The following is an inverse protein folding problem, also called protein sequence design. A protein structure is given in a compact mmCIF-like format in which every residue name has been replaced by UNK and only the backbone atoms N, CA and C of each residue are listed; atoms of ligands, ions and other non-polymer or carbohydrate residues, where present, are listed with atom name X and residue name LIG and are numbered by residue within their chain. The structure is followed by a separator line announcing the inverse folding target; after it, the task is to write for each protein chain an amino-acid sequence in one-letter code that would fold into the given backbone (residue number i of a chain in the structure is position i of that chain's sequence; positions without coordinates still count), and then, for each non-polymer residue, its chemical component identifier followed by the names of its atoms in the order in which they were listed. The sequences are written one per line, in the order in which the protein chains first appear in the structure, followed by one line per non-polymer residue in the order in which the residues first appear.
data_IF_651298433442
#
_entry.id   IF_651298433442
#
_cell.length_a   1.000
_cell.length_b   1.000
_cell.length_c   1.000
_cell.angle_alpha   90.00
_cell.angle_beta   90.00
_cell.angle_gamma   90.00
#
_symmetry.space_group_name_H-M   'P 1'
#
loop_
_entity.id
_entity.type
_entity.pdbx_description
1 polymer ?
#
# COMPACT_ATOMS: atom_id res chain seq x y z
N UNK A 1 14.47 29.11 -12.73
CA UNK A 1 15.41 30.06 -11.73
C UNK A 1 14.70 30.96 -10.90
N UNK A 2 13.49 31.29 -11.09
CA UNK A 2 13.32 32.27 -10.06
C UNK A 2 11.50 31.41 -9.87
N UNK A 3 11.20 30.63 -10.46
CA UNK A 3 9.98 29.64 -9.41
C UNK A 3 10.74 28.71 -8.44
N UNK A 4 11.60 28.32 -8.66
CA UNK A 4 12.62 27.75 -7.25
C UNK A 4 12.77 28.46 -6.33
N UNK A 5 13.52 29.58 -6.58
CA UNK A 5 13.90 30.66 -5.81
C UNK A 5 12.27 30.96 -5.15
N UNK A 6 11.22 30.91 -5.36
CA UNK A 6 9.92 31.69 -5.03
C UNK A 6 9.64 30.65 -3.92
N UNK A 7 9.67 29.44 -4.50
CA UNK A 7 9.18 28.23 -3.54
C UNK A 7 10.07 27.90 -2.54
N UNK A 8 10.97 28.36 -2.47
CA UNK A 8 12.37 28.04 -0.96
C UNK A 8 12.17 29.23 -0.37
N UNK A 9 11.34 30.58 -0.70
CA UNK A 9 11.14 31.60 -0.24
C UNK A 9 10.00 31.58 0.47
N UNK A 10 9.03 31.16 -0.20
CA UNK A 10 7.44 30.69 0.59
C UNK A 10 7.90 29.91 1.56
N UNK A 11 8.63 28.24 1.36
CA UNK A 11 8.81 27.55 2.43
C UNK A 11 9.16 28.10 3.75
N UNK A 12 10.77 29.20 3.17
CA UNK A 12 11.06 29.41 4.72
C UNK A 12 9.76 30.55 5.51
N UNK A 13 9.03 31.25 4.73
CA UNK A 13 8.06 32.06 4.92
C UNK A 13 7.22 31.00 6.16
N UNK A 14 6.59 30.11 5.58
CA UNK A 14 5.59 29.37 6.12
C UNK A 14 6.23 28.27 7.71
N UNK A 15 7.64 28.05 7.55
CA UNK A 15 8.68 27.76 8.61
C UNK A 15 8.23 28.53 9.51
N UNK A 16 9.13 29.69 8.98
CA UNK A 16 8.88 31.15 10.23
C UNK A 16 7.50 31.61 11.14
N UNK A 17 6.12 30.79 10.61
CA UNK A 17 4.84 31.03 10.67
C UNK A 17 4.62 32.69 10.32
N UNK A 18 5.54 33.22 9.16
CA UNK A 18 5.33 34.42 9.54
C UNK A 18 4.01 35.06 8.22
N UNK A 19 3.47 34.20 8.03
CA UNK A 19 2.20 34.48 6.83
C UNK A 19 0.59 34.27 7.72
N UNK A 20 -0.28 34.61 7.36
CA UNK A 20 -1.47 34.29 7.64
C UNK A 20 -2.00 33.03 6.77
N UNK A 21 -3.30 32.73 7.87
CA UNK A 21 -4.00 31.54 6.91
C UNK A 21 -4.78 32.16 5.51
N UNK A 22 -4.68 32.92 5.42
CA UNK A 22 -5.61 33.68 4.33
C UNK A 22 -4.62 33.24 3.36
N UNK A 23 -3.40 34.01 3.38
CA UNK A 23 -1.84 33.57 2.37
C UNK A 23 -1.24 32.39 2.28
N UNK A 24 -1.37 31.80 3.23
CA UNK A 24 -1.18 30.13 2.87
C UNK A 24 -2.30 29.29 2.27
N UNK A 25 -3.46 29.58 2.67
CA UNK A 25 -4.56 29.21 1.35
C UNK A 25 -4.53 29.86 -0.07
N UNK A 26 -4.17 30.85 -0.04
CA UNK A 26 -3.71 31.52 -1.06
C UNK A 26 -2.51 30.46 -1.62
N UNK A 27 -1.80 30.21 -1.15
CA UNK A 27 -0.47 29.88 -1.26
C UNK A 27 -0.74 28.28 -2.33
N UNK A 28 -1.48 27.60 -1.22
CA UNK A 28 -2.01 26.05 -1.64
C UNK A 28 -2.80 26.41 -3.11
N UNK A 29 -3.51 26.74 -3.15
CA UNK A 29 -4.31 27.44 -4.88
C UNK A 29 -3.42 27.64 -5.65
N UNK A 30 -2.28 28.70 -5.44
CA UNK A 30 -1.17 28.28 -6.62
C UNK A 30 -0.46 27.01 -6.73
N UNK A 31 -0.11 26.39 -5.72
CA UNK A 31 0.76 24.90 -5.68
C UNK A 31 0.39 24.01 -6.98
N UNK A 32 -1.38 24.31 -6.87
CA UNK A 32 -2.17 23.35 -7.69
C UNK A 32 -1.61 23.19 -9.53
N UNK A 33 -1.28 24.31 -10.02
CA UNK A 33 -0.94 24.63 -11.42
C UNK A 33 0.40 23.69 -11.45
N UNK A 34 1.21 24.06 -10.58
CA UNK A 34 2.64 23.69 -10.40
C UNK A 34 3.21 22.32 -10.27
N UNK A 35 1.87 21.50 -9.89
CA UNK A 35 2.01 19.93 -10.04
C UNK A 35 2.39 19.36 -10.87
N UNK A 36 2.09 20.16 -12.34
CA UNK A 36 2.00 19.13 -13.41
C UNK A 36 3.48 19.82 -13.60
N UNK A 37 4.55 20.64 -13.25
CA UNK A 37 6.16 20.70 -13.31
C UNK A 37 6.59 19.75 -14.17
N UNK A 38 7.19 19.38 -14.43
CA UNK A 38 8.21 18.36 -15.19
C UNK A 38 9.75 18.69 -14.47
N UNK A 39 10.10 19.86 -13.90
CA UNK A 39 11.42 19.98 -13.53
C UNK A 39 11.25 19.52 -12.27
N UNK A 40 12.80 18.66 -12.38
CA UNK A 40 13.02 17.66 -10.79
C UNK A 40 13.62 18.97 -9.98
N UNK A 41 14.04 19.57 -10.22
CA UNK A 41 14.50 20.76 -8.93
C UNK A 41 13.08 21.31 -8.88
N UNK A 42 11.89 21.92 -9.26
CA UNK A 42 10.73 22.33 -8.67
C UNK A 42 9.75 20.78 -8.17
N UNK A 43 9.90 19.79 -8.89
CA UNK A 43 9.47 19.27 -8.00
C UNK A 43 9.86 18.47 -6.59
N UNK A 44 11.39 18.59 -6.27
CA UNK A 44 12.15 18.40 -5.36
C UNK A 44 11.80 19.67 -4.07
N UNK A 45 11.55 21.15 -4.58
CA UNK A 45 11.65 21.89 -3.80
C UNK A 45 9.63 22.26 -3.33
N UNK A 46 8.75 21.14 -3.95
CA UNK A 46 7.54 21.00 -4.16
C UNK A 46 7.16 20.03 -2.35
N UNK A 47 8.14 19.39 -3.26
CA UNK A 47 8.15 18.26 -1.89
C UNK A 47 8.21 18.58 -0.33
N UNK A 48 9.02 19.22 -0.62
CA UNK A 48 9.69 19.85 0.66
C UNK A 48 8.61 20.86 1.32
N UNK A 49 8.30 22.24 0.41
CA UNK A 49 6.84 22.89 0.85
C UNK A 49 5.77 21.84 1.12
N UNK A 50 5.42 21.14 0.88
CA UNK A 50 4.09 20.27 1.50
C UNK A 50 4.31 19.24 2.43
N UNK A 51 5.91 18.97 2.64
CA UNK A 51 6.16 18.66 3.98
C UNK A 51 6.13 19.74 5.38
N UNK A 52 6.70 20.60 5.03
CA UNK A 52 6.22 22.20 5.98
C UNK A 52 5.17 22.52 6.13
N UNK A 53 3.94 22.48 4.94
CA UNK A 53 2.71 22.82 5.20
C UNK A 53 1.86 21.84 6.46
N UNK A 54 2.43 20.60 5.93
CA UNK A 54 1.30 19.27 6.66
C UNK A 54 1.97 19.78 8.13
N UNK A 55 3.38 20.17 8.32
CA UNK A 55 3.57 20.24 9.73
C UNK A 55 3.63 20.65 10.46
N UNK A 56 3.38 22.31 9.95
CA UNK A 56 2.35 23.40 10.35
C UNK A 56 1.02 23.22 10.59
N UNK A 57 0.67 22.03 9.59
CA UNK A 57 -0.91 21.80 10.12
C UNK A 57 -2.22 22.63 9.16
N UNK A 58 -1.66 23.16 8.03
CA UNK A 58 -2.01 23.68 7.31
C UNK A 58 -2.90 23.77 6.21
N UNK A 59 -2.94 21.94 6.19
CA UNK A 59 -3.85 21.30 5.05
C UNK A 59 -4.75 20.74 5.75
N UNK A 60 -5.88 21.27 4.86
CA UNK A 60 -7.02 20.57 4.88
C UNK A 60 -7.39 19.43 4.00
N UNK A 61 -8.11 18.25 4.36
CA UNK A 61 -9.05 17.07 3.60
C UNK A 61 -8.83 17.28 2.14
N UNK A 62 -9.80 18.26 1.51
CA UNK A 62 -9.60 18.89 0.20
C UNK A 62 -8.37 19.34 -0.30
N UNK A 63 -7.38 20.46 0.37
CA UNK A 63 -6.30 20.76 -0.47
C UNK A 63 -5.06 19.60 -0.51
N UNK A 64 -5.18 18.77 0.70
CA UNK A 64 -3.86 17.85 1.23
C UNK A 64 -4.05 16.77 0.11
N UNK A 65 -5.87 15.93 -0.74
CA UNK A 65 -5.55 15.44 -1.96
C UNK A 65 -4.33 15.27 -2.93
N UNK A 66 -4.45 16.55 -4.04
CA UNK A 66 -3.84 16.80 -4.43
C UNK A 66 -2.51 16.64 -4.37
N UNK A 67 -1.95 17.43 -3.03
CA UNK A 67 -0.34 17.11 -3.00
C UNK A 67 -0.18 15.90 -2.22
N UNK A 68 -0.98 15.21 -1.51
CA UNK A 68 -0.01 13.97 -1.17
C UNK A 68 0.21 13.36 -2.27
N UNK A 69 -1.30 13.28 -3.53
CA UNK A 69 -1.09 12.02 -4.71
C UNK A 69 0.23 13.05 -5.47
N UNK A 70 0.46 13.64 -5.58
CA UNK A 70 1.83 14.31 -6.31
C UNK A 70 2.42 13.48 -5.49
N UNK A 71 2.86 13.85 -4.65
CA UNK A 71 3.85 13.11 -3.55
C UNK A 71 4.15 11.38 -3.94
N UNK A 72 2.96 11.11 -4.02
CA UNK A 72 2.99 9.63 -4.27
C UNK A 72 3.05 8.92 -5.59
N UNK A 73 2.57 9.60 -6.67
CA UNK A 73 3.51 9.76 -8.25
C UNK A 73 4.66 9.79 -8.46
N UNK A 74 5.53 10.49 -8.01
CA UNK A 74 6.90 11.23 -7.98
C UNK A 74 7.56 9.96 -6.91
N UNK A 75 7.08 9.71 -6.57
CA UNK A 75 7.72 8.53 -5.28
C UNK A 75 8.12 7.04 -6.03
N UNK A 76 7.53 7.03 -7.27
CA UNK A 76 7.61 5.84 -8.08
C UNK A 76 8.50 5.14 -8.58
N UNK A 77 9.21 3.90 -8.44
CA UNK A 77 10.55 3.66 -8.38
C UNK A 77 11.80 3.62 -7.60
N UNK A 78 11.41 5.02 -6.35
CA UNK A 78 12.34 5.13 -4.80
C UNK A 78 12.29 4.35 -3.90
N UNK A 79 11.53 3.54 -3.43
CA UNK A 79 11.36 2.98 -2.41
C UNK A 79 12.85 2.18 -2.18
N UNK A 80 12.99 1.53 -3.36
CA UNK A 80 14.17 0.20 -3.52
C UNK A 80 15.42 1.01 -2.61
N UNK A 81 15.75 2.56 -2.00
CA UNK A 81 16.43 3.27 -1.90
C UNK A 81 16.67 3.43 -0.61
N UNK A 82 15.43 4.33 -0.05
CA UNK A 82 15.19 3.77 1.24
C UNK A 82 15.21 3.10 2.28
N UNK A 83 15.10 1.95 1.97
CA UNK A 83 15.67 0.68 2.90
C UNK A 83 16.60 0.02 2.31
N UNK A 84 17.52 0.56 1.41
CA UNK A 84 19.47 -0.59 1.36
C UNK A 84 20.16 0.70 2.03
N UNK A 85 19.76 1.50 2.87
CA UNK A 85 21.00 2.36 3.65
C UNK A 85 21.05 1.33 4.89
N UNK A 86 20.24 0.48 5.57
CA UNK A 86 20.48 -0.34 6.28
C UNK A 86 21.61 -1.60 6.54
N UNK A 87 21.56 -2.20 5.61
CA UNK A 87 22.70 -3.55 5.18
C UNK A 87 23.07 -3.12 3.55
N UNK A 88 24.71 -3.36 3.15
CA UNK A 88 25.20 -3.74 2.58
C UNK A 88 26.55 -3.70 3.12
N UNK A 89 26.77 -5.06 3.69
CA UNK A 89 28.00 -5.70 3.84
C UNK A 89 27.84 -6.57 3.06
N UNK A 90 28.50 -6.42 1.13
CA UNK A 90 28.80 -7.43 0.33
C UNK A 90 30.16 -6.64 -0.52
N UNK A 91 31.46 -7.11 -0.21
CA UNK A 91 32.17 -6.81 -1.27
C UNK A 91 32.11 -6.96 -2.61
N UNK A 92 32.53 -5.78 -3.13
CA UNK A 92 32.51 -6.01 -4.67
C UNK A 92 32.83 -4.54 -5.22
N UNK A 93 33.98 -4.51 -5.61
CA UNK A 93 35.10 -3.08 -6.25
C UNK A 93 34.61 -2.23 -6.48
N UNK A 94 33.37 -1.36 -6.72
CA UNK A 94 33.18 -0.02 -7.79
C UNK A 94 32.63 1.25 -6.76
N UNK A 95 33.88 1.77 -6.28
CA UNK A 95 33.92 3.24 -6.27
C UNK A 95 31.73 3.74 -5.94
N UNK A 96 31.62 3.93 -4.94
CA UNK A 96 30.38 4.72 -4.36
C UNK A 96 30.66 5.74 -5.07
N UNK A 97 30.01 6.16 -6.05
CA UNK A 97 29.44 7.37 -6.90
C UNK A 97 28.14 7.74 -6.08
N UNK A 98 28.56 8.96 -5.10
CA UNK A 98 27.53 9.42 -4.27
C UNK A 98 26.14 9.64 -5.31
N UNK A 99 25.17 8.75 -5.48
CA UNK A 99 24.39 8.72 -6.46
C UNK A 99 23.49 10.48 -6.09
N UNK A 100 23.43 11.30 -7.17
CA UNK A 100 22.45 12.00 -7.00
C UNK A 100 20.98 12.07 -6.23
N UNK A 101 20.80 12.51 -5.43
CA UNK A 101 19.48 12.27 -4.43
C UNK A 101 18.44 12.01 -5.66
N UNK A 102 17.39 11.54 -6.18
CA UNK A 102 16.17 11.40 -7.20
C UNK A 102 15.33 11.80 -6.65
N UNK A 103 14.89 12.68 -7.65
CA UNK A 103 12.86 13.22 -7.20
C UNK A 103 12.14 11.84 -6.24
N UNK A 104 12.70 10.96 -6.48
CA UNK A 104 11.93 9.74 -6.51
C UNK A 104 12.29 9.24 -4.95
N UNK A 105 13.70 9.32 -4.09
CA UNK A 105 13.79 9.59 -2.85
C UNK A 105 13.43 10.88 -2.05
N UNK A 106 13.34 12.07 -2.78
CA UNK A 106 13.33 13.22 -1.62
C UNK A 106 11.80 12.82 -1.61
N UNK A 107 10.80 12.85 -2.69
CA UNK A 107 9.00 12.49 -2.55
C UNK A 107 8.95 11.28 -1.39
N UNK A 108 9.61 10.27 -1.55
CA UNK A 108 9.58 9.35 -0.50
C UNK A 108 9.78 9.35 0.80
N UNK A 109 11.01 10.58 1.05
CA UNK A 109 11.44 10.56 2.83
C UNK A 109 10.61 11.71 2.83
N UNK A 110 10.21 12.40 2.09
CA UNK A 110 9.14 13.26 2.43
C UNK A 110 7.48 12.73 2.89
N UNK A 111 7.35 11.27 2.08
CA UNK A 111 6.16 11.08 2.89
C UNK A 111 6.44 10.23 4.23
N UNK A 112 7.35 9.87 4.29
CA UNK A 112 8.44 8.63 5.88
C UNK A 112 8.42 9.80 6.52
N UNK A 113 8.72 10.97 6.17
CA UNK A 113 8.72 12.07 7.44
C UNK A 113 7.53 12.56 7.94
N UNK A 114 6.42 12.83 6.85
CA UNK A 114 4.87 12.61 7.18
C UNK A 114 4.18 11.90 8.12
N UNK A 115 4.77 10.58 7.83
CA UNK A 115 4.13 9.19 8.35
C UNK A 115 4.76 9.09 9.67
N UNK A 116 5.94 9.60 10.17
CA UNK A 116 6.60 8.93 11.84
C UNK A 116 7.07 10.58 12.09
N UNK A 117 6.75 11.61 11.63
CA UNK A 117 7.26 12.75 12.37
C UNK A 117 6.25 13.57 12.63
N UNK A 118 4.87 13.76 12.00
CA UNK A 118 3.78 14.67 11.89
C UNK A 118 2.84 14.64 12.41
N UNK A 119 2.51 14.13 13.22
CA UNK A 119 1.30 13.34 14.05
C UNK A 119 -0.17 14.00 13.51
N UNK A 120 0.02 15.42 13.18
CA UNK A 120 -1.21 16.31 12.71
C UNK A 120 -1.65 15.81 10.95
N UNK A 121 -1.01 15.24 10.25
CA UNK A 121 -1.35 14.89 9.27
C UNK A 121 -1.57 13.49 8.70
N UNK A 122 -1.47 12.44 10.12
CA UNK A 122 -1.98 11.22 10.09
C UNK A 122 -3.48 10.97 9.99
N UNK A 123 -4.65 12.12 10.23
CA UNK A 123 -6.03 11.72 9.82
C UNK A 123 -6.26 12.02 8.50
N UNK A 124 -5.47 12.61 8.01
CA UNK A 124 -5.16 13.11 5.82
C UNK A 124 -4.37 12.19 5.28
N UNK A 125 -3.43 11.67 5.94
CA UNK A 125 -3.01 10.47 5.00
C UNK A 125 -3.23 8.94 4.89
N UNK A 126 -3.86 8.69 6.28
CA UNK A 126 -4.32 7.53 6.15
C UNK A 126 -5.31 6.64 5.82
N UNK A 127 -6.43 7.34 5.12
CA UNK A 127 -7.70 6.63 3.84
C UNK A 127 -6.70 6.95 2.74
N UNK A 128 -5.69 7.93 2.27
CA UNK A 128 -5.32 8.19 1.37
C UNK A 128 -4.28 6.88 0.66
N UNK A 129 -3.85 6.67 1.96
CA UNK A 129 -2.76 5.65 1.88
C UNK A 129 -3.03 4.28 1.38
N UNK A 130 -4.34 4.27 2.43
CA UNK A 130 -4.74 2.85 1.32
C UNK A 130 -5.41 2.81 0.36
N UNK A 131 -6.03 3.97 0.29
CA UNK A 131 -6.61 3.88 -1.54
C UNK A 131 -5.28 3.73 -2.44
N UNK A 132 -4.20 4.12 -2.17
CA UNK A 132 -3.26 4.37 -2.93
C UNK A 132 -2.67 3.09 -3.02
N UNK A 133 -2.79 1.82 -1.76
CA UNK A 133 -2.42 0.51 -1.86
C UNK A 133 -3.61 -0.37 -2.89
N UNK A 134 -4.71 0.27 -3.17
CA UNK A 134 -5.62 -0.54 -3.59
C UNK A 134 -6.07 -0.56 -4.74
N UNK A 135 -5.27 1.11 -5.23
CA UNK A 135 -5.25 0.85 -6.84
C UNK A 135 -4.46 0.98 -7.46
N UNK A 136 -4.74 0.25 -8.64
CA UNK A 136 -3.56 0.11 -9.47
C UNK A 136 -2.19 0.88 -10.13
N UNK A 137 -3.19 2.21 -10.04
CA UNK A 137 -1.95 3.22 -11.05
C UNK A 137 -0.98 3.79 -9.94
N UNK A 138 -0.95 3.20 -9.15
CA UNK A 138 0.42 3.57 -7.81
C UNK A 138 1.20 2.05 -7.47
N UNK A 139 1.02 1.72 -7.94
CA UNK A 139 1.83 -0.24 -8.15
C UNK A 139 3.16 0.33 -7.83
N UNK A 140 3.58 0.91 -8.88
CA UNK A 140 5.18 1.57 -8.68
C UNK A 140 5.40 2.43 -7.59
N UNK A 141 4.76 2.80 -6.78
CA UNK A 141 4.77 3.52 -5.49
C UNK A 141 4.75 2.85 -4.65
N UNK A 142 4.18 1.64 -4.11
CA UNK A 142 3.91 0.60 -3.09
C UNK A 142 5.12 0.78 -2.55
N UNK A 143 5.94 -0.01 -3.22
CA UNK A 143 7.53 0.28 -2.16
C UNK A 143 7.73 1.54 -1.54
N UNK A 144 7.42 2.49 -1.27
CA UNK A 144 7.02 3.94 -0.58
C UNK A 144 6.22 3.91 0.33
N UNK A 145 4.70 3.13 -0.45
CA UNK A 145 3.64 3.59 0.25
C UNK A 145 3.34 2.66 1.69
N UNK A 146 3.51 0.98 1.21
CA UNK A 146 3.48 0.35 2.07
C UNK A 146 4.36 0.37 3.81
N UNK A 147 5.88 0.72 4.02
CA UNK A 147 5.88 1.22 4.67
C UNK A 147 5.97 2.15 5.74
N UNK A 148 4.88 3.35 4.76
CA UNK A 148 4.22 4.43 5.94
C UNK A 148 2.93 3.64 6.85
N UNK A 149 2.44 2.97 5.76
CA UNK A 149 0.97 1.81 6.44
C UNK A 149 1.92 0.70 7.50
N UNK A 150 2.67 0.46 7.28
CA UNK A 150 3.32 -0.64 8.37
C UNK A 150 3.81 0.45 9.47
N UNK A 151 4.54 1.24 9.83
CA UNK A 151 4.36 2.66 10.29
C UNK A 151 3.73 3.02 11.19
N UNK A 152 2.40 3.47 10.43
CA UNK A 152 1.08 4.15 11.09
C UNK A 152 0.29 2.82 11.96
N UNK A 153 0.22 1.80 11.41
CA UNK A 153 -0.40 0.56 11.67
C UNK A 153 0.44 0.10 13.32
N UNK A 154 1.43 0.05 13.43
CA UNK A 154 2.40 -0.46 14.40
C UNK A 154 2.18 0.64 15.57
N UNK A 155 2.16 1.91 15.54
CA UNK A 155 2.08 2.73 16.60
C UNK A 155 1.25 2.65 17.38
N UNK A 156 1.36 2.31 18.53
CA UNK A 156 0.28 2.43 20.20
C UNK A 156 -0.48 3.35 20.40
N UNK A 157 -0.21 4.82 19.99
CA UNK A 157 -1.12 5.62 20.05
C UNK A 157 -2.08 6.24 19.67
N UNK A 158 -2.22 5.22 18.20
CA UNK A 158 -3.47 5.71 17.45
C UNK A 158 -4.78 4.76 18.11
N UNK A 159 -4.93 5.03 19.07
CA UNK A 159 -6.09 4.30 19.66
C UNK A 159 -7.20 4.17 18.23
N UNK A 160 -8.07 3.53 18.52
CA UNK A 160 -9.29 3.06 17.34
C UNK A 160 -10.25 4.49 17.66
N UNK A 161 -10.54 5.07 18.08
CA UNK A 161 -10.74 6.49 17.71
C UNK A 161 -10.34 7.56 17.18
N UNK A 162 -9.05 7.52 17.07
CA UNK A 162 -7.94 8.78 16.31
C UNK A 162 -7.45 7.97 14.73
N UNK A 163 -7.41 6.35 14.31
CA UNK A 163 -7.24 5.75 13.74
C UNK A 163 -8.42 4.82 12.85
N UNK A 164 -9.77 4.86 12.83
CA UNK A 164 -10.39 3.79 12.89
C UNK A 164 -9.52 3.22 11.36
N UNK A 165 -8.81 2.39 12.02
CA UNK A 165 -7.98 1.44 10.51
C UNK A 165 -8.93 1.11 9.75
N UNK A 166 -10.33 0.32 10.03
CA UNK A 166 -11.36 0.55 9.51
C UNK A 166 -12.55 0.43 10.26
N UNK A 167 -13.89 0.58 9.95
CA UNK A 167 -14.39 1.83 9.25
C UNK A 167 -15.18 2.91 9.77
N UNK A 168 -15.28 4.45 9.18
CA UNK A 168 -16.63 4.90 8.94
C UNK A 168 -15.95 6.16 7.82
N UNK A 169 -16.60 6.46 6.91
CA UNK A 169 -17.30 7.58 6.37
C UNK A 169 -18.04 7.21 4.98
N UNK A 170 -19.37 6.54 4.83
CA UNK A 170 -19.93 6.33 4.24
C UNK A 170 -20.15 7.77 3.03
N UNK A 171 -19.92 8.57 3.37
CA UNK A 171 -19.78 9.73 2.46
C UNK A 171 -18.06 10.13 1.99
N UNK A 172 -17.38 9.99 1.89
CA UNK A 172 -16.46 9.52 0.61
C UNK A 172 -16.37 8.89 0.07
N UNK A 173 -16.35 9.56 -1.32
CA UNK A 173 -16.32 8.49 -2.39
C UNK A 173 -15.30 7.42 -2.72
N UNK A 174 -14.66 7.06 -1.82
CA UNK A 174 -13.50 6.02 -2.69
C UNK A 174 -13.23 5.22 -1.63
N UNK A 175 -14.05 4.91 -0.59
CA UNK A 175 -14.02 4.04 1.16
C UNK A 175 -13.44 2.79 0.07
N UNK A 176 -12.08 2.28 0.47
CA UNK A 176 -11.59 0.75 0.81
C UNK A 176 -12.64 -0.42 1.37
N UNK A 177 -12.40 -0.79 1.19
CA UNK A 177 -13.20 -2.19 2.13
C UNK A 177 -12.26 -3.20 2.36
N UNK A 178 -12.47 -3.84 3.76
CA UNK A 178 -11.51 -4.54 4.36
C UNK A 178 -11.18 -5.72 3.26
N UNK A 179 -11.79 -6.19 2.40
CA UNK A 179 -12.35 -7.42 1.17
C UNK A 179 -10.82 -7.11 -0.06
N UNK A 180 -11.31 -5.28 -0.11
CA UNK A 180 -10.34 -4.91 -1.06
C UNK A 180 -9.11 -5.16 -0.68
N UNK A 181 -8.89 -4.85 0.50
CA UNK A 181 -6.89 -4.85 0.95
C UNK A 181 -6.52 -5.86 1.33
N UNK A 182 -7.45 -6.86 2.07
CA UNK A 182 -7.11 -8.18 1.88
C UNK A 182 -6.27 -9.00 1.15
N UNK A 183 -7.47 -9.08 -0.16
CA UNK A 183 -7.35 -9.22 -1.65
C UNK A 183 -5.90 -8.61 -1.99
N UNK A 184 -5.78 -7.37 -2.19
CA UNK A 184 -4.36 -7.10 -2.64
C UNK A 184 -3.37 -6.91 -1.49
N UNK A 185 -3.19 -7.09 -0.56
CA UNK A 185 -2.39 -7.51 0.25
C UNK A 185 -1.74 -9.37 0.44
N UNK A 186 -2.71 -10.19 0.22
CA UNK A 186 -2.76 -11.50 -0.40
C UNK A 186 -1.63 -11.27 -1.61
N UNK A 187 -2.38 -10.66 -2.69
CA UNK A 187 -1.56 -10.79 -3.98
C UNK A 187 -0.86 -10.36 -3.97
N UNK A 188 0.30 -9.19 -3.06
CA UNK A 188 1.77 -8.66 -2.88
C UNK A 188 2.79 -9.90 -2.33
N UNK A 189 1.63 -11.33 -1.77
CA UNK A 189 2.55 -12.60 -0.72
C UNK A 189 2.54 -13.33 -1.74
N UNK A 190 1.98 -13.36 -3.10
CA UNK A 190 1.99 -14.50 -4.16
C UNK A 190 3.50 -14.85 -4.75
N UNK A 191 4.62 -14.02 -4.84
CA UNK A 191 5.88 -14.54 -4.92
C UNK A 191 6.60 -13.39 -4.22
N UNK A 192 7.55 -14.16 -3.02
CA UNK A 192 8.21 -13.96 -1.92
C UNK A 192 10.09 -13.27 -2.77
N UNK A 193 10.13 -13.99 -3.74
CA UNK A 193 11.29 -13.40 -4.23
C UNK A 193 11.36 -12.28 -5.79
N UNK A 194 10.26 -12.10 -6.38
CA UNK A 194 9.82 -10.69 -7.14
C UNK A 194 10.15 -9.41 -6.02
N UNK A 195 9.52 -9.54 -4.91
CA UNK A 195 9.77 -8.13 -3.94
C UNK A 195 9.66 -8.79 -2.64
N UNK A 196 11.08 -9.35 -2.33
CA UNK A 196 11.09 -9.56 -0.42
C UNK A 196 10.17 -8.74 0.14
N UNK A 197 10.63 -7.34 0.25
CA UNK A 197 10.06 -5.91 1.07
C UNK A 197 8.60 -5.98 1.05
N UNK A 198 8.05 -6.26 -0.28
CA UNK A 198 6.31 -5.92 -0.28
C UNK A 198 5.59 -7.01 0.56
N UNK A 199 6.25 -8.11 -0.04
CA UNK A 199 5.28 -9.32 0.75
C UNK A 199 5.55 -9.49 2.28
N UNK A 200 6.61 -8.94 3.46
CA UNK A 200 6.48 -8.74 4.38
C UNK A 200 6.09 -7.90 4.87
N UNK A 201 5.94 -7.01 4.08
CA UNK A 201 5.53 -5.53 5.08
C UNK A 201 3.86 -6.04 4.81
N UNK A 202 3.54 -6.50 3.76
CA UNK A 202 2.02 -6.90 3.41
C UNK A 202 1.25 -7.45 4.61
N UNK A 203 2.04 -8.79 5.17
CA UNK A 203 1.67 -9.68 6.20
C UNK A 203 2.00 -8.48 7.30
N UNK A 204 2.71 -8.43 8.19
CA UNK A 204 2.83 -6.73 8.70
C UNK A 204 1.93 -5.91 9.25
N UNK A 205 0.63 -5.24 7.95
CA UNK A 205 -0.10 -4.31 7.65
C UNK A 205 -1.47 -5.94 8.03
N UNK A 206 -1.70 -6.77 7.40
CA UNK A 206 -2.68 -7.99 7.85
C UNK A 206 -2.79 -8.04 9.09
N UNK A 207 -1.53 -8.42 9.78
CA UNK A 207 -1.13 -9.00 11.65
C UNK A 207 -2.15 -8.17 12.36
N UNK A 208 -2.25 -6.76 12.02
CA UNK A 208 -3.15 -5.81 12.57
C UNK A 208 -4.84 -5.67 12.21
N UNK A 209 -5.14 -6.05 11.08
CA UNK A 209 -5.92 -5.90 10.51
C UNK A 209 -6.95 -7.20 11.28
N UNK A 210 -6.89 -8.53 11.70
CA UNK A 210 -7.37 -9.23 12.13
C UNK A 210 -8.74 -8.61 12.75
N UNK A 211 -8.88 -7.66 14.09
CA UNK A 211 -9.72 -7.23 14.55
C UNK A 211 -10.61 -6.45 13.88
N UNK A 212 -10.36 -5.67 12.91
CA UNK A 212 -10.82 -5.48 11.72
C UNK A 212 -12.30 -6.19 10.81
N UNK A 213 -11.35 -7.49 10.62
CA UNK A 213 -12.11 -8.20 9.84
C UNK A 213 -13.27 -8.60 10.65
N UNK A 214 -13.40 -9.39 11.97
CA UNK A 214 -14.12 -10.08 12.87
C UNK A 214 -13.63 -10.54 14.23
N UNK A 215 -13.89 -10.02 14.98
CA UNK A 215 -13.79 -10.26 16.44
C UNK A 215 -13.19 -11.42 16.63
N UNK A 216 -13.74 -12.57 16.05
CA UNK A 216 -13.71 -14.13 15.82
C UNK A 216 -12.13 -14.75 15.51
N UNK A 217 -11.03 -13.56 15.51
CA UNK A 217 -10.12 -14.04 14.67
C UNK A 217 -8.60 -12.83 15.49
N UNK A 218 -9.83 -12.73 16.31
CA UNK A 218 -8.54 -12.43 17.94
C UNK A 218 -8.15 -13.20 18.69
N UNK A 219 -9.48 -14.08 18.81
CA UNK A 219 -9.30 -14.99 19.77
C UNK A 219 -8.35 -16.45 19.09
N UNK A 220 -7.93 -16.48 18.38
CA UNK A 220 -7.21 -17.76 17.15
C UNK A 220 -5.62 -17.07 17.03
N UNK A 221 -5.28 -16.03 17.91
CA UNK A 221 -3.80 -15.93 18.19
C UNK A 221 -3.40 -15.29 17.11
N UNK A 222 -4.21 -14.67 16.08
CA UNK A 222 -4.11 -14.25 14.35
C UNK A 222 -3.16 -13.62 14.58
N UNK A 223 -2.32 -12.80 15.07
CA UNK A 223 -1.30 -11.39 15.36
C UNK A 223 0.30 -13.05 15.02
N UNK A 224 -0.25 -13.86 15.86
CA UNK A 224 1.12 -14.78 15.86
C UNK A 224 1.62 -15.96 14.66
N UNK A 225 0.03 -16.32 13.97
CA UNK A 225 0.09 -16.69 13.00
C UNK A 225 0.65 -16.45 11.24
N UNK A 226 0.01 -15.23 11.56
CA UNK A 226 0.43 -13.93 10.46
C UNK A 226 2.17 -13.74 10.50
N UNK A 227 2.38 -13.62 11.75
CA UNK A 227 3.95 -13.28 12.08
C UNK A 227 4.93 -14.40 11.61
N UNK A 228 4.41 -15.66 11.84
CA UNK A 228 4.90 -16.91 11.67
C UNK A 228 5.38 -16.49 9.67
N UNK A 229 4.28 -16.33 9.19
CA UNK A 229 3.90 -16.18 7.72
C UNK A 229 5.05 -15.68 7.08
N UNK A 230 5.39 -14.29 7.96
CA UNK A 230 5.89 -13.02 7.75
C UNK A 230 7.47 -13.51 7.59
N UNK A 231 7.92 -14.25 8.96
CA UNK A 231 9.25 -14.89 9.12
C UNK A 231 9.81 -15.95 7.61
N UNK A 232 8.38 -16.67 7.70
CA UNK A 232 8.86 -17.73 6.11
C UNK A 232 8.70 -16.89 4.98
N UNK A 233 8.30 -16.13 4.99
CA UNK A 233 7.80 -15.06 3.53
C UNK A 233 9.40 -14.20 3.58
N UNK A 234 9.75 -13.89 4.73
CA UNK A 234 11.02 -13.54 4.43
C UNK A 234 12.45 -14.19 4.66
N UNK A 235 12.08 -15.34 5.05
CA UNK A 235 13.39 -16.25 4.61
C UNK A 235 13.23 -16.82 3.51
N UNK A 236 12.05 -17.43 2.57
CA UNK A 236 11.66 -17.65 1.16
C UNK A 236 12.69 -16.35 0.29
N UNK A 237 12.42 -15.32 0.60
CA UNK A 237 12.93 -13.95 -0.10
C UNK A 237 14.53 -14.56 0.09
N UNK A 238 15.26 -14.50 0.55
CA UNK A 238 16.41 -14.57 0.98
C UNK A 238 17.32 -15.93 0.30
N UNK A 239 16.65 -16.44 0.17
CA UNK A 239 17.57 -17.85 0.03
C UNK A 239 17.20 -18.40 -1.89
N UNK A 240 17.65 -19.12 -2.41
CA UNK A 240 17.40 -19.02 -4.26
C UNK A 240 16.18 -20.19 -3.63
N UNK A 241 15.27 -19.82 -4.44
CA UNK A 241 13.71 -19.99 -4.54
C UNK A 241 14.09 -21.58 -6.18
N UNK A 242 13.88 -22.73 -5.76
CA UNK A 242 13.07 -23.45 -6.46
C UNK A 242 11.80 -23.23 -6.69
N UNK A 243 11.26 -23.94 -7.74
CA UNK A 243 9.63 -23.94 -8.11
C UNK A 243 8.91 -24.71 -7.19
N UNK A 244 9.27 -25.70 -6.21
CA UNK A 244 8.95 -26.33 -5.22
C UNK A 244 8.33 -25.42 -4.40
N UNK A 245 9.38 -24.71 -4.16
CA UNK A 245 9.43 -23.92 -2.28
C UNK A 245 8.33 -22.78 -2.75
N UNK A 246 8.12 -22.26 -3.93
CA UNK A 246 7.07 -21.71 -4.15
C UNK A 246 5.68 -22.01 -4.27
N UNK A 247 5.97 -23.56 -4.58
CA UNK A 247 4.93 -23.83 -4.90
C UNK A 247 3.92 -23.83 -3.04
N UNK A 248 4.87 -24.75 -1.86
CA UNK A 248 4.83 -24.62 -0.86
C UNK A 248 3.86 -23.53 -0.11
N UNK A 249 4.71 -22.63 -0.37
CA UNK A 249 4.59 -21.13 0.12
C UNK A 249 3.53 -20.65 -0.08
N UNK A 250 2.52 -20.72 -1.82
CA UNK A 250 1.28 -20.28 -1.92
C UNK A 250 0.39 -21.43 -1.46
N UNK A 251 0.63 -22.79 -1.48
CA UNK A 251 -0.45 -23.35 -0.39
C UNK A 251 -0.70 -23.37 0.89
N UNK A 252 0.22 -23.08 1.60
CA UNK A 252 0.60 -22.06 3.30
C UNK A 252 -0.41 -21.47 3.11
N UNK A 253 0.05 -20.13 2.16
CA UNK A 253 -1.11 -18.85 2.32
C UNK A 253 -2.51 -19.10 1.87
N UNK A 254 -3.01 -20.03 0.87
CA UNK A 254 -4.38 -20.23 0.30
C UNK A 254 -5.03 -21.28 1.79
N UNK A 255 -4.23 -22.57 2.45
CA UNK A 255 -4.15 -22.32 3.31
C UNK A 255 -4.78 -21.98 4.96
N UNK A 256 -4.21 -20.84 5.07
CA UNK A 256 -4.39 -19.32 5.96
C UNK A 256 -5.65 -18.87 5.65
N UNK A 257 -5.73 -18.30 4.28
CA UNK A 257 -6.92 -17.81 3.48
C UNK A 257 -8.58 -18.98 3.99
N UNK A 258 -8.34 -19.86 3.64
CA UNK A 258 -9.45 -21.47 4.36
C UNK A 258 -9.73 -20.89 5.74
N UNK A 259 -8.77 -21.29 6.51
CA UNK A 259 -9.02 -21.32 8.68
C UNK A 259 -9.65 -19.65 8.32
N UNK A 260 -8.75 -18.66 7.93
CA UNK A 260 -9.49 -17.20 8.09
C UNK A 260 -10.54 -16.77 7.74
N UNK A 261 -11.45 -17.97 6.96
CA UNK A 261 -12.91 -17.55 6.08
C UNK A 261 -13.70 -18.23 7.23
N UNK A 262 -13.03 -19.41 7.36
CA UNK A 262 -14.06 -20.60 8.43
C UNK A 262 -14.21 -19.63 9.87
N UNK A 263 -12.79 -19.48 10.71
CA UNK A 263 -12.96 -18.53 11.52
C UNK A 263 -13.91 -17.48 11.23
N UNK A 264 -14.21 -16.68 10.57
CA UNK A 264 -15.09 -15.50 10.11
C UNK A 264 -16.40 -15.87 9.87
N UNK A 265 -16.87 -17.01 9.48
CA UNK A 265 -18.10 -17.70 9.30
C UNK A 265 -18.84 -16.91 9.13
N UNK A 266 -19.06 -15.55 7.92
CA UNK A 266 -19.88 -14.88 7.57
C UNK A 266 -19.96 -14.90 5.61
N UNK A 267 -20.99 -15.22 5.30
CA UNK A 267 -21.21 -15.33 4.32
C UNK A 267 -21.29 -13.85 3.48
N UNK A 268 -21.58 -12.75 3.93
CA UNK A 268 -21.68 -11.68 3.51
C UNK A 268 -20.50 -10.93 2.98
N UNK A 269 -19.08 -11.13 3.94
CA UNK A 269 -18.10 -11.12 4.14
C UNK A 269 -17.42 -11.79 2.76
N UNK A 270 -17.59 -13.25 2.60
CA UNK A 270 -16.83 -13.88 1.98
C UNK A 270 -17.89 -13.73 0.40
N UNK A 271 -18.89 -13.44 0.44
CA UNK A 271 -19.24 -13.03 -0.96
C UNK A 271 -18.60 -11.71 -1.27
N UNK A 272 -18.80 -10.76 -0.91
CA UNK A 272 -17.51 -9.11 -1.05
C UNK A 272 -16.31 -9.65 -1.24
N UNK A 273 -15.74 -10.53 -0.69
CA UNK A 273 -14.24 -11.09 -0.57
C UNK A 273 -14.24 -11.40 -1.95
N UNK A 274 -15.14 -12.87 -2.60
CA UNK A 274 -15.13 -13.12 -3.84
C UNK A 274 -14.96 -11.92 -4.81
N UNK A 275 -16.42 -10.47 -4.99
CA UNK A 275 -16.06 -9.90 -5.65
C UNK A 275 -14.95 -8.76 -5.81
N UNK A 276 -14.09 -8.76 -4.81
CA UNK A 276 -13.25 -7.98 -4.47
C UNK A 276 -12.01 -8.22 -5.89
N UNK A 277 -11.74 -9.82 -5.26
CA UNK A 277 -10.61 -11.24 -5.99
C UNK A 277 -11.66 -11.04 -7.27
N UNK A 278 -12.23 -10.84 -7.74
CA UNK A 278 -12.69 -11.18 -9.11
C UNK A 278 -12.41 -10.10 -9.93
N UNK A 279 -12.67 -8.45 -9.02
CA UNK A 279 -12.91 -7.28 -9.66
C UNK A 279 -10.81 -7.34 -9.72
N UNK A 280 -10.06 -7.75 -9.20
CA UNK A 280 -8.62 -7.28 -9.40
C UNK A 280 -8.11 -8.76 -10.32
N UNK A 281 -8.32 -9.82 -10.32
CA UNK A 281 -8.22 -10.52 -11.65
C UNK A 281 -8.38 -10.32 -13.01
N UNK A 282 -10.06 -9.69 -13.08
CA UNK A 282 -10.51 -9.19 -14.36
C UNK A 282 -9.47 -7.71 -14.59
N UNK A 283 -9.02 -7.10 -14.09
CA UNK A 283 -7.69 -5.82 -14.20
C UNK A 283 -6.56 -6.22 -14.82
N UNK A 284 -6.06 -7.37 -14.33
CA UNK A 284 -5.16 -7.66 -14.01
C UNK A 284 -4.17 -8.84 -14.84
N UNK A 285 -3.89 -8.83 -16.42
CA UNK A 285 -4.20 -10.26 -17.39
C UNK A 285 -3.40 -10.88 -17.67
N UNK A 286 -2.31 -10.88 -16.84
CA UNK A 286 -0.81 -11.69 -17.16
C UNK A 286 0.41 -12.24 -16.16
N UNK A 287 -0.36 -11.76 -14.88
CA UNK A 287 0.73 -11.47 -13.49
C UNK A 287 0.74 -12.77 -13.04
N UNK A 288 1.71 -13.37 -12.45
CA UNK A 288 1.61 -14.87 -11.50
C UNK A 288 0.92 -14.58 -10.29
N UNK A 289 0.85 -12.89 -10.09
CA UNK A 289 -0.25 -12.37 -8.89
C UNK A 289 -1.81 -12.87 -9.46
N UNK A 290 -2.02 -12.56 -10.58
CA UNK A 290 -3.52 -12.99 -11.15
C UNK A 290 -3.57 -14.63 -10.98
N UNK A 291 -2.48 -15.47 -11.74
CA UNK A 291 -2.35 -16.58 -11.36
C UNK A 291 -3.17 -17.55 -10.20
N UNK A 292 -2.01 -16.76 -9.04
CA UNK A 292 -2.33 -17.05 -7.41
C UNK A 292 -3.74 -16.59 -7.11
N UNK A 293 -4.36 -15.27 -7.15
CA UNK A 293 -5.63 -14.49 -6.89
C UNK A 293 -6.38 -15.74 -7.46
N UNK A 294 -6.56 -16.16 -8.90
CA UNK A 294 -7.48 -16.71 -9.08
C UNK A 294 -7.62 -18.27 -8.13
N UNK A 295 -6.59 -18.96 -7.72
CA UNK A 295 -6.44 -20.29 -6.54
C UNK A 295 -6.84 -19.51 -5.41
N UNK A 296 -6.60 -18.62 -4.50
CA UNK A 296 -7.27 -17.98 -3.62
C UNK A 296 -9.00 -17.81 -3.69
N UNK A 297 -9.46 -17.00 -5.18
CA UNK A 297 -11.04 -17.05 -5.41
C UNK A 297 -11.77 -18.43 -4.83
N UNK A 298 -10.68 -19.69 -5.61
CA UNK A 298 -11.32 -21.08 -5.79
C UNK A 298 -11.48 -21.60 -3.79
N UNK A 299 -10.22 -21.02 -3.34
CA UNK A 299 -10.77 -21.23 -1.88
C UNK A 299 -11.39 -20.40 -1.18
N UNK A 300 -12.19 -19.26 -1.51
CA UNK A 300 -12.85 -18.19 -1.18
C UNK A 300 -14.22 -18.99 -1.75
N UNK A 301 -14.37 -19.36 -2.76
CA UNK A 301 -15.57 -19.81 -3.13
C UNK A 301 -16.42 -21.23 -2.36
N UNK A 302 -15.32 -21.91 -2.35
CA UNK A 302 -15.61 -23.16 -1.58
C UNK A 302 -16.15 -22.46 0.30
N UNK A 303 -15.89 -21.76 0.57
CA UNK A 303 -16.87 -20.82 1.62
C UNK A 303 -18.17 -20.03 1.72
N UNK A 304 -18.17 -19.75 0.35
CA UNK A 304 -19.52 -19.41 -0.18
C UNK A 304 -20.68 -20.06 -0.22
N UNK A 305 -21.50 -20.00 0.13
CA UNK A 305 -23.12 -20.62 0.43
C UNK A 305 -23.78 -20.00 -1.00
N UNK A 306 -23.61 -18.97 -1.41
CA UNK A 306 -24.51 -18.65 -2.37
C UNK A 306 -23.85 -18.95 -4.34
N UNK A 307 -24.83 -19.84 -4.13
CA UNK A 307 -24.70 -21.06 -5.43
C UNK A 307 -24.88 -19.94 -6.57
N UNK A 308 -25.62 -18.85 -6.70
CA UNK A 308 -25.63 -17.65 -7.61
C UNK A 308 -24.75 -17.00 -8.12
N UNK A 309 -23.77 -16.58 -7.02
CA UNK A 309 -22.44 -15.80 -6.99
C UNK A 309 -21.28 -16.78 -7.66
N UNK A 310 -21.27 -18.26 -6.81
CA UNK A 310 -20.33 -18.94 -7.37
C UNK A 310 -20.51 -19.29 -9.20
N UNK A 311 -21.96 -19.47 -9.56
CA UNK A 311 -22.12 -20.13 -10.73
C UNK A 311 -21.37 -18.86 -11.68
N UNK A 312 -21.64 -17.54 -11.66
CA UNK A 312 -21.82 -16.06 -12.29
C UNK A 312 -19.81 -16.15 -11.89
N UNK A 313 -19.34 -15.97 -10.63
CA UNK A 313 -18.04 -16.01 -10.71
C UNK A 313 -17.04 -16.97 -11.49
N UNK A 314 -17.77 -18.43 -11.15
CA UNK A 314 -17.10 -19.60 -12.11
C UNK A 314 -17.13 -19.30 -13.90
N UNK A 315 -18.25 -18.74 -13.87
CA UNK A 315 -18.74 -18.40 -15.89
C UNK A 315 -17.68 -17.37 -16.19
N UNK A 316 -17.40 -16.11 -15.23
CA UNK A 316 -16.62 -15.07 -15.77
C UNK A 316 -15.32 -15.70 -15.59
N UNK A 317 -14.72 -16.24 -14.98
CA UNK A 317 -13.49 -16.59 -14.97
C UNK A 317 -12.67 -17.57 -15.78
N UNK A 318 -13.97 -18.50 -16.54
CA UNK A 318 -13.86 -19.72 -17.67
C UNK A 318 -14.12 -18.20 -18.86
N UNK A 319 -14.25 -17.47 -18.74
CA UNK A 319 -14.25 -16.33 -20.05
C UNK A 319 -13.08 -15.58 -19.71
N UNK A 320 -12.13 -15.53 -18.68
CA UNK A 320 -11.00 -14.58 -18.57
C UNK A 320 -10.43 -15.27 -19.10
N UNK A 321 -10.46 -16.89 -18.19
CA UNK A 321 -8.91 -17.71 -18.57
C UNK A 321 -8.62 -18.13 -20.31
N UNK A 322 -7.55 -17.63 -20.17
CA UNK A 322 -6.85 -18.78 -21.92
C UNK A 322 -6.41 -19.56 -21.63
N UNK A 323 -7.61 -21.33 -21.91
CA UNK A 323 -7.43 -22.19 -22.20
C UNK A 323 -6.37 -22.74 -22.87
N UNK A 324 -5.13 -21.79 -23.80
CA UNK A 324 -3.87 -22.11 -24.52
C UNK A 324 -2.70 -22.04 -23.59
N UNK A 325 -2.86 -21.18 -22.32
CA UNK A 325 -1.77 -21.38 -21.56
C UNK A 325 -1.99 -22.30 -20.41
N UNK A 326 -0.64 -23.15 -20.42
CA UNK A 326 -0.31 -24.17 -19.41
C UNK A 326 -0.40 -24.18 -17.77
N UNK A 327 -0.52 -22.42 -17.53
CA UNK A 327 0.30 -22.08 -16.31
C UNK A 327 -1.50 -21.52 -16.04
N UNK A 328 -2.55 -21.42 -16.66
CA UNK A 328 -3.81 -21.34 -16.35
C UNK A 328 -4.75 -22.17 -16.50
N UNK A 329 -4.39 -23.60 -16.86
CA UNK A 329 -5.01 -24.41 -16.96
C UNK A 329 -5.03 -25.76 -15.38
N UNK A 330 -4.00 -25.01 -14.70
CA UNK A 330 -3.78 -25.95 -13.27
C UNK A 330 -4.72 -24.70 -11.96
#
# INVERSE_FOLDING_TARGET
VQRIAALVVTKHLIGCKALSDDIISGIVRLLTPVLHDSNTRVIRSVAQLILELCHQGHLDQTSASPLLTYLVKHSAGAGTNLLNNGTTNSGGNGLTLMAEETVGDTCSRALYLLTTTVPCSHPLLWPRLLTFLVNPDYESSLPTVLPCIVHLVTQPHHSPDVLPLLPLLPSLPYCVSTQQLLTRLLGMCADPASHPFLGGCALNVLAHLGGHMSSSLLDLEWKEQVEQLRRTCVSLASTEQDSTSLQIWQDTVREFLGLTLAAIADNSFTNSLVSAMLSEVTCDSESERRLFLLSCLGVALKHSEDTRLITDTLNTVLHLTNHRNPLEQA
#
